data_IF_810827120739
#
_entry.id   IF_810827120739
#
_cell.length_a   1.000
_cell.length_b   1.000
_cell.length_c   1.000
_cell.angle_alpha   90.00
_cell.angle_beta   90.00
_cell.angle_gamma   90.00
#
_symmetry.space_group_name_H-M   'P 1'
#
loop_
_entity.id
_entity.type
_entity.pdbx_description
1 polymer ?
#
# COMPACT_ATOMS: atom_id res chain seq x y z
N UNK A 1 67.16 53.97 -16.76
CA UNK A 1 67.05 52.85 -17.18
C UNK A 1 65.69 52.72 -16.11
N UNK A 2 64.48 52.40 -16.78
CA UNK A 2 63.37 51.98 -15.51
C UNK A 2 63.14 51.07 -15.71
N UNK A 3 62.67 49.83 -14.86
CA UNK A 3 62.36 48.56 -15.10
C UNK A 3 61.12 48.56 -14.45
N UNK A 4 60.16 48.05 -15.85
CA UNK A 4 59.06 47.22 -16.13
C UNK A 4 58.48 46.09 -14.75
N UNK A 5 57.69 47.10 -13.42
CA UNK A 5 57.26 45.95 -12.80
C UNK A 5 55.88 45.22 -13.18
N UNK A 6 55.76 43.84 -13.53
CA UNK A 6 54.16 43.60 -13.65
C UNK A 6 53.72 43.42 -12.32
N UNK A 7 52.60 43.98 -12.61
CA UNK A 7 51.70 43.95 -11.47
C UNK A 7 50.89 42.47 -11.68
N UNK A 8 51.01 41.95 -10.35
CA UNK A 8 50.52 40.61 -9.82
C UNK A 8 49.10 40.96 -9.67
N UNK A 9 47.93 41.44 -9.97
CA UNK A 9 47.09 41.27 -9.89
C UNK A 9 45.43 41.05 -11.11
N UNK A 10 44.73 39.91 -11.14
CA UNK A 10 44.37 39.69 -12.19
C UNK A 10 43.79 38.01 -12.07
N UNK A 11 44.38 36.94 -11.23
CA UNK A 11 43.81 35.59 -11.97
C UNK A 11 43.07 35.31 -10.15
N UNK A 12 42.00 35.65 -10.20
CA UNK A 12 41.20 35.23 -9.01
C UNK A 12 39.63 35.32 -9.25
N UNK A 13 38.86 36.06 -10.14
CA UNK A 13 37.61 36.14 -10.38
C UNK A 13 37.30 35.11 -11.46
N UNK A 14 37.47 34.94 -12.48
CA UNK A 14 37.10 33.87 -13.31
C UNK A 14 37.00 32.35 -12.71
N UNK A 15 37.61 31.75 -12.14
CA UNK A 15 37.62 30.60 -11.28
C UNK A 15 36.52 30.48 -10.07
N UNK A 16 36.31 31.13 -9.26
CA UNK A 16 35.07 31.21 -8.23
C UNK A 16 33.72 31.78 -8.84
N UNK A 17 33.76 32.05 -9.84
CA UNK A 17 32.11 32.31 -10.53
C UNK A 17 32.07 30.51 -11.37
N UNK A 18 33.05 29.84 -11.76
CA UNK A 18 33.38 28.51 -12.56
C UNK A 18 32.25 27.79 -11.37
N UNK A 19 33.29 27.59 -10.26
CA UNK A 19 33.14 26.96 -8.74
C UNK A 19 31.60 27.17 -8.92
N UNK A 20 30.74 28.13 -8.83
CA UNK A 20 29.52 28.64 -8.04
C UNK A 20 28.89 27.89 -9.56
N UNK A 21 29.09 28.16 -10.87
CA UNK A 21 28.28 28.33 -12.00
C UNK A 21 27.91 26.32 -11.66
N UNK A 22 29.41 25.37 -11.21
CA UNK A 22 28.94 23.76 -11.43
C UNK A 22 28.38 23.30 -10.15
N UNK A 23 28.45 24.62 -8.72
CA UNK A 23 27.71 24.09 -7.69
C UNK A 23 25.94 24.59 -8.00
N UNK A 24 25.94 25.54 -8.95
CA UNK A 24 24.14 25.30 -8.73
C UNK A 24 24.13 24.01 -9.97
N UNK A 25 24.88 23.35 -10.69
CA UNK A 25 24.53 22.13 -11.87
C UNK A 25 24.13 21.52 -11.02
N UNK A 26 25.22 20.79 -9.78
CA UNK A 26 25.01 19.71 -9.14
C UNK A 26 24.18 19.77 -8.51
N UNK A 27 23.54 20.78 -7.71
CA UNK A 27 22.09 20.79 -6.68
C UNK A 27 20.75 20.85 -7.75
N UNK A 28 20.58 21.22 -8.91
CA UNK A 28 19.92 20.99 -9.52
C UNK A 28 19.88 19.31 -9.82
N UNK A 29 20.81 18.95 -10.53
CA UNK A 29 20.75 17.30 -11.13
C UNK A 29 20.49 16.24 -9.71
N UNK A 30 20.81 17.18 -8.25
CA UNK A 30 20.56 16.24 -7.22
C UNK A 30 18.43 16.27 -6.87
N UNK A 31 18.42 17.33 -6.87
CA UNK A 31 17.03 17.86 -6.98
C UNK A 31 16.00 17.26 -8.17
N UNK A 32 16.56 17.16 -9.00
CA UNK A 32 15.73 16.10 -10.69
C UNK A 32 15.83 14.87 -10.13
N UNK A 33 17.02 14.10 -9.64
CA UNK A 33 17.01 12.43 -9.09
C UNK A 33 16.33 12.39 -7.81
N UNK A 34 16.17 13.57 -6.87
CA UNK A 34 15.38 13.02 -5.63
C UNK A 34 13.70 13.68 -6.23
N UNK A 35 13.50 13.86 -7.14
CA UNK A 35 11.86 14.57 -7.56
C UNK A 35 11.48 12.78 -8.79
N UNK A 36 12.51 12.38 -9.21
CA UNK A 36 11.99 11.42 -9.73
C UNK A 36 12.40 10.20 -9.06
N UNK A 37 13.07 9.93 -7.54
CA UNK A 37 13.09 8.99 -6.61
C UNK A 37 11.52 8.78 -6.25
N UNK A 38 11.07 10.19 -5.50
CA UNK A 38 10.00 10.57 -5.30
C UNK A 38 8.36 10.15 -5.85
N UNK A 39 9.12 10.71 -7.00
CA UNK A 39 7.28 10.53 -8.31
C UNK A 39 7.50 8.39 -8.37
N UNK A 40 8.65 8.01 -8.35
CA UNK A 40 8.48 6.55 -8.78
C UNK A 40 8.21 6.22 -7.02
N UNK A 41 8.68 6.28 -6.10
CA UNK A 41 7.62 6.10 -4.71
C UNK A 41 6.19 6.43 -4.86
N UNK A 42 5.42 7.47 -5.41
CA UNK A 42 4.21 7.39 -5.21
C UNK A 42 3.33 6.77 -6.62
N UNK A 43 4.24 6.46 -7.78
CA UNK A 43 3.81 5.31 -8.32
C UNK A 43 3.72 4.09 -7.47
N UNK A 44 4.38 3.31 -7.01
CA UNK A 44 4.45 2.47 -6.19
C UNK A 44 3.42 2.38 -5.18
N UNK A 45 2.93 3.41 -4.58
CA UNK A 45 1.94 3.88 -3.56
C UNK A 45 0.70 3.04 -3.58
N UNK A 46 0.13 2.07 -4.68
CA UNK A 46 -0.97 0.96 -4.77
C UNK A 46 -0.71 0.82 -5.69
N UNK A 47 0.39 -0.41 -6.40
CA UNK A 47 -0.18 -1.23 -7.39
C UNK A 47 -0.54 -2.48 -6.84
N UNK A 48 -1.82 -2.93 -7.65
CA UNK A 48 -2.64 -4.38 -6.88
C UNK A 48 -1.38 -5.50 -7.45
N UNK A 49 -1.22 -6.34 -6.69
CA UNK A 49 -0.18 -7.61 -6.67
C UNK A 49 -1.43 -8.85 -7.75
N UNK A 50 -2.38 -8.48 -7.50
CA UNK A 50 -3.79 -9.46 -8.29
C UNK A 50 -3.84 -9.51 -9.57
N UNK A 51 -4.23 -7.81 -10.16
CA UNK A 51 -4.40 -7.42 -11.25
C UNK A 51 -3.23 -6.44 -11.71
N UNK A 52 -2.17 -6.20 -11.32
CA UNK A 52 -1.27 -5.41 -11.58
C UNK A 52 -1.61 -3.68 -12.26
N UNK A 53 -2.98 -3.39 -11.71
CA UNK A 53 -3.37 -2.11 -11.60
C UNK A 53 -2.99 -1.19 -10.64
N UNK A 54 -2.92 0.31 -10.99
CA UNK A 54 -2.77 1.19 -9.88
C UNK A 54 -3.72 1.58 -9.19
N UNK A 55 -3.48 2.18 -8.05
CA UNK A 55 -4.93 2.97 -7.28
C UNK A 55 -6.03 2.09 -6.45
N UNK A 56 -5.36 0.90 -5.57
CA UNK A 56 -6.19 -0.23 -5.18
C UNK A 56 -4.91 -1.33 -4.64
N UNK A 57 -5.57 -1.56 -3.98
CA UNK A 57 -4.35 -2.92 -2.97
C UNK A 57 -4.98 -4.26 -3.40
N UNK A 58 -4.71 -5.50 -3.39
CA UNK A 58 -4.83 -6.38 -3.61
C UNK A 58 -6.31 -7.00 -2.78
N UNK A 59 -6.50 -6.58 -1.80
CA UNK A 59 -7.33 -6.47 -0.53
C UNK A 59 -9.05 -5.91 -1.00
N UNK A 60 -8.79 -5.09 -2.47
CA UNK A 60 -9.99 -3.70 -2.34
C UNK A 60 -10.05 -4.01 -3.95
N UNK A 61 -9.43 -5.10 -4.69
CA UNK A 61 -9.37 -5.63 -6.00
C UNK A 61 -10.44 -6.25 -6.06
N UNK A 62 -11.68 -5.19 -7.66
CA UNK A 62 -12.96 -6.24 -7.54
C UNK A 62 -12.52 -7.51 -8.59
N UNK A 63 -11.31 -7.95 -8.68
CA UNK A 63 -10.96 -9.10 -10.08
C UNK A 63 -10.68 -9.89 -8.92
N UNK A 64 -10.34 -10.00 -7.62
CA UNK A 64 -10.05 -10.77 -6.64
C UNK A 64 -11.00 -11.47 -6.29
N UNK A 65 -11.96 -10.19 -5.64
CA UNK A 65 -12.97 -9.96 -5.14
C UNK A 65 -14.07 -10.63 -5.86
N UNK A 66 -14.56 -10.56 -7.16
CA UNK A 66 -15.56 -11.42 -7.98
C UNK A 66 -14.79 -13.21 -8.02
N UNK A 67 -13.48 -13.11 -8.29
CA UNK A 67 -12.76 -14.52 -7.95
C UNK A 67 -13.16 -15.47 -7.17
N UNK A 68 -13.50 -14.85 -5.64
CA UNK A 68 -13.18 -15.62 -4.25
C UNK A 68 -14.85 -15.18 -4.02
N UNK A 69 -15.69 -14.75 -4.57
CA UNK A 69 -17.29 -15.16 -4.54
C UNK A 69 -17.75 -16.07 -5.27
N UNK A 70 -16.93 -16.46 -7.08
CA UNK A 70 -17.69 -17.42 -7.68
C UNK A 70 -17.06 -18.46 -6.85
N UNK A 71 -16.05 -18.67 -6.39
CA UNK A 71 -15.59 -20.13 -6.04
C UNK A 71 -16.16 -20.42 -4.63
N UNK A 72 -16.87 -19.27 -4.32
CA UNK A 72 -18.01 -19.50 -3.05
C UNK A 72 -19.11 -20.13 -2.89
N UNK A 73 -19.66 -19.25 -4.25
CA UNK A 73 -21.17 -19.78 -5.07
C UNK A 73 -21.09 -21.14 -5.27
N UNK A 74 -20.29 -21.97 -5.68
CA UNK A 74 -19.87 -23.48 -5.84
C UNK A 74 -19.89 -24.72 -4.85
N UNK A 75 -18.78 -23.27 -3.77
CA UNK A 75 -18.46 -24.39 -2.63
C UNK A 75 -19.64 -24.71 -1.42
N UNK A 76 -19.72 -26.05 -1.50
CA UNK A 76 -20.95 -26.71 -0.76
C UNK A 76 -20.08 -25.91 1.15
N UNK A 77 -21.22 -26.46 1.52
CA UNK A 77 -20.70 -25.77 3.25
C UNK A 77 -20.63 -27.11 3.97
N UNK A 78 -19.31 -27.64 4.30
CA UNK A 78 -19.77 -28.61 5.30
C UNK A 78 -20.39 -28.99 6.40
N UNK A 79 -20.83 -27.65 6.86
CA UNK A 79 -21.82 -27.69 8.26
C UNK A 79 -23.09 -28.00 7.69
N UNK A 80 -23.83 -27.44 6.32
CA UNK A 80 -24.89 -27.88 6.22
C UNK A 80 -25.36 -28.06 5.11
N UNK A 81 -24.36 -28.29 4.53
CA UNK A 81 -24.90 -29.34 2.61
C UNK A 81 -24.91 -28.24 1.52
N UNK A 82 -25.17 -27.23 2.27
CA UNK A 82 -25.50 -25.87 0.93
C UNK A 82 -24.43 -25.31 0.12
N UNK A 83 -25.00 -24.89 -0.59
CA UNK A 83 -23.77 -23.43 -1.72
C UNK A 83 -24.17 -22.76 -1.31
N UNK A 84 -23.09 -21.62 -2.15
CA UNK A 84 -23.58 -19.99 -2.16
C UNK A 84 -22.94 -19.78 -0.70
N UNK A 85 -22.24 -20.11 0.20
CA UNK A 85 -21.65 -19.04 1.47
C UNK A 85 -20.29 -19.78 2.18
N UNK A 86 -20.06 -18.96 2.83
CA UNK A 86 -18.27 -19.73 3.65
C UNK A 86 -18.77 -20.44 5.01
N UNK A 87 -18.37 -21.11 5.49
CA UNK A 87 -18.66 -21.54 6.70
C UNK A 87 -18.94 -20.51 7.82
N UNK A 88 -18.06 -19.59 8.14
CA UNK A 88 -18.52 -18.61 9.20
C UNK A 88 -19.66 -17.60 8.53
N UNK A 89 -20.43 -17.76 7.67
CA UNK A 89 -21.61 -17.04 7.13
C UNK A 89 -22.79 -17.91 7.19
N UNK A 90 -22.60 -19.49 7.28
CA UNK A 90 -23.44 -20.48 7.40
C UNK A 90 -24.73 -20.12 8.47
N UNK A 91 -25.93 -20.23 8.16
CA UNK A 91 -26.72 -19.63 8.97
C UNK A 91 -27.27 -20.69 10.22
N UNK A 92 -27.42 -21.92 9.70
CA UNK A 92 -27.49 -23.00 10.28
C UNK A 92 -26.36 -23.07 11.76
N UNK A 93 -25.56 -22.81 11.13
CA UNK A 93 -24.64 -22.86 12.58
C UNK A 93 -24.22 -21.88 12.74
N UNK A 94 -24.80 -20.65 12.99
CA UNK A 94 -24.51 -19.44 13.72
C UNK A 94 -25.74 -19.64 14.38
N UNK A 95 -26.70 -20.44 14.12
CA UNK A 95 -28.50 -20.58 14.91
C UNK A 95 -28.16 -21.64 15.84
N UNK A 96 -27.13 -22.53 15.77
CA UNK A 96 -26.66 -23.54 16.45
C UNK A 96 -25.65 -23.06 17.60
N UNK A 97 -25.11 -22.10 17.35
CA UNK A 97 -23.83 -21.76 18.14
C UNK A 97 -24.86 -20.69 19.04
N UNK A 98 -25.68 -19.87 18.40
CA UNK A 98 -26.94 -18.88 19.19
C UNK A 98 -27.60 -19.64 20.84
N UNK A 99 -28.14 -20.81 20.10
CA UNK A 99 -28.75 -21.64 20.84
C UNK A 99 -27.88 -21.77 22.00
N UNK A 100 -26.74 -22.52 22.02
CA UNK A 100 -25.82 -22.88 22.90
C UNK A 100 -25.78 -21.35 23.72
N UNK A 101 -25.33 -20.65 23.38
CA UNK A 101 -25.21 -19.28 23.77
C UNK A 101 -26.23 -18.72 24.74
N UNK A 102 -27.70 -19.16 24.49
CA UNK A 102 -29.03 -19.26 25.38
C UNK A 102 -28.95 -19.64 26.49
N UNK A 103 -28.98 -19.03 27.80
CA UNK A 103 -28.91 -19.46 28.97
C UNK A 103 -30.61 -19.42 30.05
N UNK A 104 -31.33 -20.49 29.94
CA UNK A 104 -32.50 -20.43 31.04
C UNK A 104 -32.21 -19.79 32.17
N UNK A 105 -33.30 -19.25 32.12
CA UNK A 105 -33.71 -17.96 33.56
C UNK A 105 -34.05 -18.60 34.52
N UNK A 106 -34.70 -19.38 34.70
CA UNK A 106 -35.50 -20.80 35.73
C UNK A 106 -34.22 -21.54 36.15
N UNK A 107 -33.59 -22.00 35.40
CA UNK A 107 -32.57 -23.20 35.76
C UNK A 107 -31.16 -23.19 35.57
N UNK A 108 -30.27 -21.89 34.96
CA UNK A 108 -29.48 -21.69 34.97
C UNK A 108 -28.76 -22.13 33.74
N UNK A 109 -28.97 -23.22 33.05
CA UNK A 109 -28.60 -23.97 32.19
C UNK A 109 -28.81 -23.30 30.47
N UNK A 110 -27.44 -23.86 30.11
CA UNK A 110 -27.56 -23.56 28.82
C UNK A 110 -27.91 -24.34 27.51
N UNK A 111 -28.52 -23.48 26.49
CA UNK A 111 -28.88 -24.46 25.12
C UNK A 111 -30.22 -23.82 24.92
N UNK A 112 -31.32 -23.57 25.65
CA UNK A 112 -32.57 -23.42 25.62
C UNK A 112 -32.89 -22.31 26.18
N UNK A 113 -34.35 -21.53 25.85
CA UNK A 113 -35.04 -20.63 26.56
C UNK A 113 -36.52 -21.44 26.84
N UNK A 114 -36.79 -20.72 28.17
CA UNK A 114 -37.83 -21.34 29.03
C UNK A 114 -37.57 -23.00 29.88
#
# INVERSE_FOLDING_TARGET
MQRCVFDKAGLGFEEMNNVKLYQTFFDRMEKIEKEKVDKAKIKNKTMCDYCGKIGHTSFTCFHKKNAIFRKNLIRTCNFCGKHGHTHSQCYNRRNTMSKKNIMCIHCGKYGHAF
#
